data_IF_564332425732
#
_entry.id   IF_564332425732
#
_cell.length_a   1.000
_cell.length_b   1.000
_cell.length_c   1.000
_cell.angle_alpha   90.00
_cell.angle_beta   90.00
_cell.angle_gamma   90.00
#
_symmetry.space_group_name_H-M   'P 1'
#
loop_
_entity.id
_entity.type
_entity.pdbx_description
1 polymer ?
#
# COMPACT_ATOMS: atom_id res chain seq x y z
N UNK A 1 1.17 0.01 5.87
CA UNK A 1 1.28 -0.60 4.52
C UNK A 1 3.01 -0.90 4.90
N UNK A 2 3.35 -2.13 5.00
CA UNK A 2 5.13 -2.78 5.16
C UNK A 2 5.49 -2.64 4.02
N UNK A 3 6.51 -2.28 3.71
CA UNK A 3 6.69 -2.44 1.93
C UNK A 3 8.54 -1.02 2.27
N UNK A 4 9.01 -1.12 0.80
CA UNK A 4 10.09 -0.22 0.69
C UNK A 4 10.43 -0.11 -1.56
N UNK A 5 9.09 -0.31 -1.49
CA UNK A 5 8.71 -0.25 -3.03
C UNK A 5 9.75 -0.64 -4.27
N UNK A 6 10.48 0.42 -4.63
CA UNK A 6 11.65 0.45 -5.43
C UNK A 6 12.96 -0.05 -4.66
N UNK A 7 13.06 -0.02 -3.77
CA UNK A 7 14.75 -0.20 -3.05
C UNK A 7 15.33 -1.94 -3.36
N UNK A 8 16.02 -2.08 -2.80
CA UNK A 8 16.79 -3.08 -3.13
C UNK A 8 15.94 -4.26 -1.97
N UNK A 9 15.71 -6.13 -2.07
CA UNK A 9 15.16 -6.59 -1.46
C UNK A 9 15.23 -6.81 0.09
N UNK A 10 16.87 -6.43 0.65
CA UNK A 10 16.72 -6.42 2.13
C UNK A 10 15.84 -5.12 2.63
N UNK A 11 16.13 -4.12 1.61
CA UNK A 11 15.09 -2.50 2.34
C UNK A 11 14.02 -2.91 2.92
N UNK A 12 13.54 -2.68 3.85
CA UNK A 12 12.28 -2.80 4.15
C UNK A 12 11.54 -1.27 5.09
N UNK A 13 10.21 -1.19 5.05
CA UNK A 13 9.76 0.08 5.57
C UNK A 13 8.44 0.08 6.05
N UNK A 14 7.98 1.05 6.63
CA UNK A 14 6.41 1.52 6.72
C UNK A 14 5.67 2.44 6.64
N UNK A 15 4.86 2.47 5.70
CA UNK A 15 4.44 3.46 5.12
C UNK A 15 2.95 3.98 5.87
N UNK A 16 2.55 5.08 6.69
CA UNK A 16 1.54 5.11 7.31
C UNK A 16 0.14 5.89 6.47
N UNK A 17 -0.68 5.51 6.27
CA UNK A 17 -1.85 5.85 5.92
C UNK A 17 -3.02 6.22 6.60
N UNK A 18 -3.56 7.47 6.41
CA UNK A 18 -4.93 8.23 7.14
C UNK A 18 -6.22 7.28 7.20
N UNK A 19 -7.06 8.06 7.94
CA UNK A 19 -8.46 7.28 7.93
C UNK A 19 -9.22 7.60 6.49
N UNK A 20 -8.87 8.54 5.70
CA UNK A 20 -9.65 8.73 4.57
C UNK A 20 -9.02 8.50 3.38
N UNK A 21 -7.69 7.15 3.81
CA UNK A 21 -6.65 6.73 2.55
C UNK A 21 -5.87 7.24 2.09
N UNK A 22 -5.17 8.47 2.16
CA UNK A 22 -4.30 9.27 2.14
C UNK A 22 -3.49 8.95 2.80
N UNK A 23 -2.24 9.42 2.80
CA UNK A 23 -0.51 9.76 2.91
C UNK A 23 -1.12 10.51 4.06
N UNK A 24 0.15 10.35 5.49
CA UNK A 24 0.24 10.72 6.51
C UNK A 24 0.35 11.97 6.30
N UNK A 25 0.13 13.37 6.87
CA UNK A 25 0.71 14.69 6.96
C UNK A 25 2.20 14.67 6.84
N UNK A 26 2.97 14.87 6.29
CA UNK A 26 4.81 14.88 6.29
C UNK A 26 5.54 15.41 7.90
N UNK A 27 4.19 15.93 8.67
CA UNK A 27 4.34 16.55 10.13
C UNK A 27 4.99 15.36 11.02
N UNK A 28 3.97 14.10 10.69
CA UNK A 28 4.46 12.97 11.51
C UNK A 28 5.77 12.32 10.97
N UNK A 29 6.13 12.60 10.29
CA UNK A 29 7.45 11.63 10.11
C UNK A 29 8.73 11.85 10.86
N UNK A 30 8.54 13.35 11.76
CA UNK A 30 9.86 13.30 12.55
C UNK A 30 9.29 12.90 14.03
N UNK A 31 8.41 12.30 14.10
CA UNK A 31 7.28 11.53 15.61
C UNK A 31 7.56 10.29 14.93
N UNK A 32 7.31 9.59 14.01
CA UNK A 32 7.75 7.94 13.82
C UNK A 32 9.31 7.66 13.63
N UNK A 33 9.56 8.77 12.99
CA UNK A 33 11.53 8.90 12.99
C UNK A 33 12.14 8.41 14.97
N UNK A 34 11.41 9.36 15.96
CA UNK A 34 11.83 9.15 16.80
C UNK A 34 11.30 8.09 18.12
N UNK A 35 10.03 7.55 17.28
CA UNK A 35 9.89 6.27 18.11
C UNK A 35 10.81 5.35 17.58
N UNK A 36 11.32 5.58 16.06
CA UNK A 36 11.62 3.97 15.68
C UNK A 36 13.10 4.01 15.57
N UNK A 37 13.76 4.81 15.73
CA UNK A 37 15.34 5.41 16.97
C UNK A 37 15.38 5.56 18.21
N UNK A 38 14.70 5.49 18.89
CA UNK A 38 14.51 5.46 20.25
C UNK A 38 15.09 4.32 20.91
N UNK A 39 16.39 4.60 21.40
CA UNK A 39 17.95 3.79 21.74
C UNK A 39 17.66 2.40 22.55
N UNK A 40 16.68 2.59 23.85
CA UNK A 40 15.89 2.11 25.08
C UNK A 40 14.56 2.19 24.90
N UNK A 41 14.11 1.63 26.17
CA UNK A 41 12.64 0.99 26.27
C UNK A 41 11.66 2.82 27.08
N UNK A 42 13.10 2.94 27.74
CA UNK A 42 12.87 4.94 28.98
C UNK A 42 12.73 5.30 27.56
N UNK A 43 13.77 5.53 26.27
CA UNK A 43 13.36 6.53 25.84
C UNK A 43 12.35 6.55 24.50
N UNK A 44 11.74 5.28 24.30
CA UNK A 44 10.39 4.81 23.57
C UNK A 44 9.79 5.29 24.56
N UNK A 45 9.62 5.31 25.24
CA UNK A 45 8.10 5.37 26.32
C UNK A 45 8.03 7.38 26.69
N UNK A 46 9.33 7.97 26.61
CA UNK A 46 9.46 9.47 26.72
C UNK A 46 9.13 9.67 25.24
N UNK A 47 9.28 9.37 24.45
CA UNK A 47 8.96 9.88 23.19
C UNK A 47 7.26 9.48 22.39
N UNK A 48 6.66 8.22 23.11
CA UNK A 48 5.35 7.92 23.08
C UNK A 48 4.55 9.31 24.10
N UNK A 49 5.22 9.33 24.98
CA UNK A 49 3.93 10.71 26.01
C UNK A 49 4.53 11.81 25.08
N UNK A 50 5.68 12.10 24.83
CA UNK A 50 5.86 13.50 24.61
C UNK A 50 4.82 13.45 22.87
N UNK A 51 4.80 12.82 22.07
CA UNK A 51 4.01 12.82 21.11
C UNK A 51 2.65 13.02 21.61
N UNK A 52 1.91 12.00 22.63
CA UNK A 52 0.27 12.27 22.91
C UNK A 52 0.25 13.63 23.06
N UNK A 53 1.77 14.22 24.13
CA UNK A 53 1.01 15.60 24.35
C UNK A 53 1.31 16.52 23.45
N UNK A 54 2.11 16.64 22.59
CA UNK A 54 2.10 17.46 21.70
C UNK A 54 0.97 17.36 20.62
N UNK A 55 0.22 16.44 20.50
CA UNK A 55 -0.79 16.29 19.57
C UNK A 55 -2.05 15.98 20.24
N UNK A 56 -2.05 16.21 21.58
CA UNK A 56 -3.05 16.09 21.89
C UNK A 56 -3.98 14.78 22.50
N UNK A 57 -3.64 13.28 21.67
CA UNK A 57 -4.10 12.43 21.69
C UNK A 57 -5.16 11.93 22.92
N UNK A 58 -6.13 11.55 22.70
CA UNK A 58 -7.19 10.78 23.55
C UNK A 58 -6.78 9.02 23.48
N UNK A 59 -6.39 8.75 24.50
CA UNK A 59 -5.66 7.36 24.60
C UNK A 59 -6.80 6.30 24.91
N UNK A 60 -7.66 7.09 25.60
CA UNK A 60 -9.48 6.13 25.61
C UNK A 60 -10.06 5.72 24.45
N UNK A 61 -9.78 7.01 23.58
CA UNK A 61 -10.66 6.58 22.28
C UNK A 61 -10.19 5.28 21.65
N UNK A 62 -11.22 4.32 20.83
CA UNK A 62 -11.12 3.22 20.76
C UNK A 62 -10.54 3.34 19.10
N UNK A 63 -9.60 2.52 18.84
CA UNK A 63 -8.41 2.48 17.54
C UNK A 63 -8.61 0.95 17.21
N UNK A 64 -8.97 1.60 15.92
CA UNK A 64 -8.53 0.11 14.90
C UNK A 64 -7.67 0.31 14.04
N UNK A 65 -6.51 -0.31 13.34
CA UNK A 65 -5.56 -0.40 12.50
C UNK A 65 -5.99 -1.71 11.40
N UNK A 66 -5.59 -1.44 10.56
CA UNK A 66 -5.67 -1.90 9.45
C UNK A 66 -3.95 -2.03 8.37
N UNK A 67 -3.64 -3.40 8.01
CA UNK A 67 -1.96 -3.41 7.48
C UNK A 67 -1.77 -4.79 7.00
N UNK A 68 -1.19 -4.17 5.72
CA UNK A 68 -0.64 -5.29 4.73
C UNK A 68 1.08 -5.21 4.40
N UNK A 69 1.33 -6.24 3.19
CA UNK A 69 2.65 -6.06 3.29
C UNK A 69 3.10 -6.31 1.63
N UNK A 70 4.14 -5.92 1.35
CA UNK A 70 4.08 -6.96 0.27
C UNK A 70 5.21 -8.43 0.27
N UNK A 71 5.64 -8.62 -0.69
CA UNK A 71 6.59 -10.22 -0.92
C UNK A 71 8.03 -10.06 -0.33
N UNK A 72 8.69 -8.92 0.63
CA UNK A 72 9.52 -8.72 0.75
C UNK A 72 10.16 -10.27 1.71
N UNK A 73 10.91 -10.78 1.86
CA UNK A 73 11.36 -11.69 2.90
C UNK A 73 11.07 -11.18 4.72
N UNK A 74 11.65 -10.11 4.78
CA UNK A 74 11.36 -9.51 5.96
C UNK A 74 10.15 -8.90 6.72
N UNK A 75 9.28 -9.12 5.77
CA UNK A 75 7.44 -8.70 6.14
C UNK A 75 7.08 -9.57 6.64
N UNK A 76 7.27 -11.11 7.16
CA UNK A 76 6.23 -11.49 8.10
C UNK A 76 7.07 -11.40 9.66
N UNK A 77 8.13 -11.21 10.14
CA UNK A 77 8.99 -10.47 10.95
C UNK A 77 8.51 -9.20 11.10
N UNK A 78 8.01 -8.07 10.62
CA UNK A 78 8.21 -6.52 10.77
C UNK A 78 6.21 -6.83 11.22
N UNK A 79 5.49 -8.00 10.52
CA UNK A 79 4.49 -7.78 10.83
C UNK A 79 4.15 -8.57 11.97
N UNK A 80 5.01 -9.54 12.42
CA UNK A 80 4.97 -10.00 14.44
C UNK A 80 5.27 -8.94 15.11
N UNK A 81 6.39 -8.21 14.45
CA UNK A 81 6.89 -6.76 15.76
C UNK A 81 5.24 -6.23 15.55
N UNK A 82 5.20 -5.60 14.63
CA UNK A 82 3.60 -4.66 14.13
C UNK A 82 2.62 -5.61 15.39
N UNK A 83 2.05 -6.41 15.18
CA UNK A 83 0.94 -6.93 16.08
C UNK A 83 1.39 -7.45 18.03
N UNK A 84 2.91 -7.10 17.89
CA UNK A 84 3.19 -7.30 19.58
C UNK A 84 2.66 -5.92 19.81
N UNK A 85 3.06 -4.96 19.25
CA UNK A 85 2.72 -3.32 19.59
C UNK A 85 1.12 -3.40 19.29
N UNK A 86 0.61 -3.35 18.34
CA UNK A 86 -0.68 -3.02 18.29
C UNK A 86 -1.64 -3.75 19.79
N UNK A 87 -1.29 -5.12 20.22
CA UNK A 87 -2.16 -5.88 21.20
C UNK A 87 -1.68 -5.56 22.64
N UNK A 88 -0.29 -4.67 22.85
CA UNK A 88 0.18 -3.65 24.13
C UNK A 88 -0.68 -2.59 23.98
N UNK A 89 -1.30 -2.27 22.73
CA UNK A 89 -2.27 -0.80 23.10
C UNK A 89 -3.56 -1.42 23.25
N UNK A 90 -3.49 -2.89 22.98
CA UNK A 90 -4.88 -3.24 22.47
C UNK A 90 -6.29 -2.53 21.21
N UNK A 91 -5.37 -2.09 20.34
CA UNK A 91 -5.66 -1.76 19.11
C UNK A 91 -6.76 -2.97 18.50
N UNK A 92 -7.81 -2.77 17.93
CA UNK A 92 -8.68 -4.16 17.35
C UNK A 92 -7.74 -3.36 15.60
N UNK A 93 -7.35 -4.82 15.35
CA UNK A 93 -6.63 -4.90 13.99
C UNK A 93 -7.14 -6.01 12.95
N UNK A 94 -6.79 -5.37 11.44
CA UNK A 94 -6.79 -6.62 10.67
C UNK A 94 -5.89 -6.94 9.34
N UNK A 95 -5.60 -8.07 9.34
CA UNK A 95 -4.54 -8.67 8.40
C UNK A 95 -5.07 -8.58 6.98
N UNK A 96 -4.36 -7.95 5.61
CA UNK A 96 -5.15 -7.95 4.37
C UNK A 96 -4.26 -8.82 3.75
N UNK A 97 -3.20 -9.28 4.98
CA UNK A 97 -1.90 -10.10 3.89
C UNK A 97 -1.24 -9.43 2.92
N UNK A 98 -1.00 -10.17 1.63
CA UNK A 98 -0.04 -9.39 0.30
C UNK A 98 -1.19 -8.60 -0.48
N UNK A 99 -1.31 -6.81 -0.60
CA UNK A 99 -1.70 -5.58 -0.99
C UNK A 99 -0.40 -4.86 -1.60
N UNK A 100 -0.82 -4.71 -2.70
CA UNK A 100 -0.27 -3.28 -3.28
C UNK A 100 -0.51 -1.79 -2.24
N UNK A 101 0.56 -1.16 -2.03
CA UNK A 101 0.41 0.48 -1.17
C UNK A 101 -1.00 1.15 -1.61
N UNK A 102 -1.95 1.36 -3.20
CA UNK A 102 -2.85 1.25 -3.28
C UNK A 102 -4.17 0.98 -3.08
N UNK A 103 -3.84 -0.40 -3.05
CA UNK A 103 -5.02 -1.22 -2.66
C UNK A 103 -4.96 -1.25 -1.07
N UNK A 104 -4.00 -1.02 0.08
CA UNK A 104 -4.32 -0.74 1.29
C UNK A 104 -5.00 0.51 1.40
N UNK A 105 -4.88 1.78 0.75
CA UNK A 105 -5.15 2.85 0.76
C UNK A 105 -6.44 3.18 0.91
N UNK A 106 -7.31 2.31 -0.63
CA UNK A 106 -8.33 2.15 -1.23
C UNK A 106 -9.16 1.11 -0.12
N UNK A 107 -8.76 0.18 0.43
CA UNK A 107 -9.58 -0.78 1.47
C UNK A 107 -9.44 0.23 3.31
N UNK A 108 -8.49 1.05 3.27
CA UNK A 108 -8.50 2.11 4.70
C UNK A 108 -9.63 2.95 4.48
N UNK A 109 -9.61 3.58 3.12
CA UNK A 109 -10.93 4.22 2.90
C UNK A 109 -12.26 4.07 3.40
N UNK A 110 -12.54 2.62 2.59
CA UNK A 110 -13.74 1.71 2.34
C UNK A 110 -14.36 1.41 4.08
N UNK A 111 -13.15 0.29 4.93
CA UNK A 111 -13.09 0.43 6.26
C UNK A 111 -14.16 1.72 7.04
N UNK A 112 -13.56 3.04 6.97
CA UNK A 112 -13.89 4.34 7.78
C UNK A 112 -14.86 4.83 7.15
N UNK A 113 -15.54 4.59 5.69
CA UNK A 113 -16.72 4.96 5.30
C UNK A 113 -17.70 3.93 5.20
N UNK A 114 -17.51 2.64 5.06
CA UNK A 114 -18.85 2.28 5.32
C UNK A 114 -20.02 2.27 6.42
N UNK A 115 -21.33 2.32 5.40
CA UNK A 115 -22.13 2.79 6.21
C UNK A 115 -22.33 4.51 6.54
N UNK A 116 -21.84 5.17 5.77
CA UNK A 116 -21.79 6.55 5.57
C UNK A 116 -22.30 7.02 4.45
N UNK A 117 -22.71 8.11 4.37
CA UNK A 117 -23.28 8.94 2.98
C UNK A 117 -21.99 9.03 1.88
N UNK A 118 -20.89 8.80 2.73
CA UNK A 118 -19.45 8.99 1.61
C UNK A 118 -18.87 7.43 1.40
N UNK A 119 -19.65 6.11 1.57
CA UNK A 119 -19.39 4.79 1.15
C UNK A 119 -18.29 5.13 -0.26
N UNK A 120 -17.04 4.38 -0.03
CA UNK A 120 -16.12 4.24 -0.88
C UNK A 120 -16.20 3.18 -1.64
N UNK A 121 -16.64 2.09 -1.17
CA UNK A 121 -17.02 0.78 -1.70
C UNK A 121 -16.81 -0.27 -0.75
N UNK A 122 -17.04 -1.62 -1.50
CA UNK A 122 -16.23 -2.40 -0.46
C UNK A 122 -14.73 -2.78 0.00
N UNK A 123 -14.52 -3.01 1.62
CA UNK A 123 -12.94 -2.85 2.25
C UNK A 123 -12.40 -4.36 1.68
N UNK A 124 -12.33 -4.74 0.20
CA UNK A 124 -11.74 -5.95 -0.21
C UNK A 124 -10.71 -5.37 -1.34
N UNK A 125 -10.19 -6.72 -1.50
CA UNK A 125 -8.87 -6.75 -2.75
C UNK A 125 -10.36 -6.28 -3.95
N UNK A 126 -10.97 -7.81 -4.02
CA UNK A 126 -12.19 -7.29 -5.34
C UNK A 126 -12.90 -6.04 -5.77
N UNK A 127 -13.27 -5.47 -3.92
CA UNK A 127 -13.61 -4.37 -4.44
C UNK A 127 -13.22 -3.28 -5.34
N UNK A 128 -11.70 -3.37 -4.84
CA UNK A 128 -10.64 -2.70 -5.55
C UNK A 128 -10.33 -2.38 -6.80
N UNK A 129 -10.40 -4.26 -7.32
CA UNK A 129 -10.62 -4.45 -8.69
C UNK A 129 -11.76 -4.08 -9.70
N UNK A 130 -12.62 -3.85 -8.96
CA UNK A 130 -14.25 -3.48 -9.73
C UNK A 130 -14.17 -1.92 -9.73
N UNK A 131 -13.89 -1.02 -8.62
CA UNK A 131 -14.21 -0.21 -8.46
C UNK A 131 -12.88 0.53 -9.89
N UNK A 132 -11.97 -0.40 -9.81
CA UNK A 132 -10.90 0.61 -10.67
C UNK A 132 -11.18 0.14 -12.22
N UNK A 133 -11.60 -0.97 -12.32
CA UNK A 133 -12.49 -1.12 -13.69
C UNK A 133 -13.08 -0.47 -14.22
N UNK A 134 -14.55 -0.38 -13.30
CA UNK A 134 -15.22 0.59 -13.51
C UNK A 134 -15.00 2.03 -13.94
N UNK A 135 -13.85 2.26 -13.15
CA UNK A 135 -13.19 3.94 -13.45
C UNK A 135 -12.52 3.78 -15.00
N UNK A 136 -11.83 2.92 -14.94
CA UNK A 136 -11.19 2.80 -16.10
C UNK A 136 -12.14 2.74 -17.96
N UNK A 137 -12.96 2.23 -17.33
CA UNK A 137 -14.54 2.12 -18.54
C UNK A 137 -14.81 3.49 -18.72
N UNK A 138 -15.30 3.95 -17.85
CA UNK A 138 -15.60 5.80 -17.52
C UNK A 138 -14.86 6.44 -18.37
N UNK A 139 -13.48 6.39 -17.70
CA UNK A 139 -12.45 7.21 -18.68
C UNK A 139 -12.27 7.04 -20.21
N UNK A 140 -12.70 5.66 -20.93
CA UNK A 140 -12.38 5.65 -21.83
C UNK A 140 -14.06 6.63 -22.72
N UNK A 141 -14.82 6.44 -22.15
CA UNK A 141 -16.02 7.03 -22.66
C UNK A 141 -16.38 6.70 -24.30
N UNK A 142 -16.07 5.46 -24.16
CA UNK A 142 -16.92 4.53 -25.76
C UNK A 142 -15.50 4.86 -26.68
N UNK A 143 -14.50 5.52 -26.00
CA UNK A 143 -13.37 5.15 -27.10
C UNK A 143 -12.97 4.02 -26.68
N UNK A 144 -11.96 3.49 -28.27
CA UNK A 144 -11.35 2.09 -27.97
C UNK A 144 -9.70 2.59 -27.86
N UNK A 145 -9.34 1.69 -26.84
CA UNK A 145 -7.75 1.54 -27.11
C UNK A 145 -6.84 0.68 -28.43
N UNK A 146 -6.14 1.54 -28.39
CA UNK A 146 -5.35 0.69 -29.93
C UNK A 146 -3.85 0.32 -29.34
N UNK A 147 -3.82 -0.95 -29.10
CA UNK A 147 -2.25 -0.73 -28.85
C UNK A 147 -2.15 -2.24 -27.58
N UNK A 148 -1.17 -2.11 -27.31
CA UNK A 148 -0.89 -3.02 -26.11
C UNK A 148 0.29 -2.78 -25.04
N UNK A 149 0.44 -2.61 -24.01
CA UNK A 149 1.38 -2.36 -22.92
C UNK A 149 2.09 -3.87 -22.43
N UNK A 150 3.09 -3.50 -22.35
CA UNK A 150 3.73 -4.38 -21.45
C UNK A 150 4.31 -3.85 -19.92
N UNK A 151 3.85 -4.63 -18.95
CA UNK A 151 4.15 -4.28 -17.48
C UNK A 151 5.16 -4.88 -16.90
N UNK A 152 6.59 -4.23 -15.96
CA UNK A 152 7.23 -4.87 -16.14
C UNK A 152 7.04 -5.22 -14.39
N UNK A 153 6.70 -5.95 -13.51
CA UNK A 153 6.45 -6.17 -11.98
C UNK A 153 7.45 -6.41 -11.12
N UNK A 154 8.71 -6.27 -11.93
CA UNK A 154 9.78 -5.97 -11.38
C UNK A 154 10.21 -7.61 -10.15
N UNK A 155 9.31 -8.47 -10.05
CA UNK A 155 9.10 -9.70 -9.84
C UNK A 155 8.43 -9.42 -8.18
N UNK A 156 7.59 -8.13 -7.87
CA UNK A 156 6.73 -8.03 -6.54
C UNK A 156 5.83 -8.24 -6.90
N UNK A 157 5.13 -7.52 -5.42
CA UNK A 157 3.67 -8.09 -5.46
C UNK A 157 2.89 -7.37 -6.28
N UNK A 158 2.91 -6.60 -7.29
CA UNK A 158 2.41 -5.91 -8.44
C UNK A 158 2.10 -6.91 -9.20
N UNK A 159 3.10 -8.01 -9.55
CA UNK A 159 2.72 -9.04 -10.76
C UNK A 159 1.67 -9.78 -10.63
N UNK A 160 1.26 -10.68 -9.19
CA UNK A 160 0.15 -11.12 -9.30
C UNK A 160 -1.54 -10.44 -8.74
N UNK A 161 -1.16 -9.14 -8.71
CA UNK A 161 -2.21 -8.32 -8.30
C UNK A 161 -2.71 -7.33 -9.38
N UNK A 162 -1.60 -6.90 -10.22
CA UNK A 162 -2.22 -7.21 -11.69
C UNK A 162 -2.59 -7.68 -13.06
N UNK A 163 -2.52 -8.95 -12.26
CA UNK A 163 -2.91 -10.73 -13.19
C UNK A 163 -4.20 -10.46 -12.90
N UNK A 164 -4.43 -10.42 -11.31
CA UNK A 164 -6.18 -10.45 -11.18
C UNK A 164 -7.25 -9.36 -11.64
N UNK A 165 -6.07 -7.85 -11.28
CA UNK A 165 -6.91 -6.73 -12.03
C UNK A 165 -7.13 -6.30 -13.45
N UNK A 166 -6.54 -7.38 -14.49
CA UNK A 166 -6.37 -7.73 -15.84
C UNK A 166 -8.13 -8.31 -16.11
N UNK A 167 -8.24 -9.33 -15.32
CA UNK A 167 -9.55 -10.21 -15.73
C UNK A 167 -10.82 -9.43 -15.59
N UNK A 168 -10.93 -8.09 -14.83
CA UNK A 168 -11.67 -7.04 -14.68
C UNK A 168 -11.98 -5.98 -15.72
N UNK A 169 -10.44 -5.90 -16.40
CA UNK A 169 -10.65 -4.82 -17.32
C UNK A 169 -11.57 -5.54 -18.34
N UNK A 170 -11.84 -4.34 -19.64
CA UNK A 170 -12.27 -4.56 -21.37
C UNK A 170 -11.20 -5.61 -21.68
N UNK A 171 -11.31 -6.08 -22.49
CA UNK A 171 -10.30 -6.81 -23.11
C UNK A 171 -9.79 -5.70 -24.65
N UNK A 172 -8.98 -6.46 -25.27
CA UNK A 172 -9.17 -5.66 -26.59
C UNK A 172 -10.42 -5.67 -27.55
N UNK A 173 -10.82 -6.91 -27.62
CA UNK A 173 -12.20 -7.12 -28.17
C UNK A 173 -13.01 -6.35 -27.85
N UNK A 174 -13.02 -5.55 -26.86
CA UNK A 174 -14.17 -4.63 -26.09
C UNK A 174 -13.91 -3.41 -26.16
N UNK A 175 -12.50 -3.07 -26.91
CA UNK A 175 -12.56 -2.01 -26.99
C UNK A 175 -11.48 -1.51 -25.60
N UNK A 176 -10.74 -2.63 -24.88
CA UNK A 176 -10.09 -2.16 -23.69
C UNK A 176 -8.42 -2.38 -24.49
N UNK A 177 -7.32 -2.32 -23.40
CA UNK A 177 -5.87 -2.61 -23.99
C UNK A 177 -5.59 -3.74 -23.82
N UNK A 178 -4.66 -4.75 -24.21
CA UNK A 178 -3.85 -5.43 -24.46
C UNK A 178 -2.81 -5.66 -23.68
N UNK A 179 -2.75 -6.27 -22.20
CA UNK A 179 -1.70 -5.99 -21.28
C UNK A 179 -0.76 -7.56 -20.95
N UNK A 180 0.48 -7.54 -21.57
CA UNK A 180 1.27 -8.42 -21.63
C UNK A 180 2.28 -8.24 -19.85
N UNK A 181 2.31 -8.88 -18.69
CA UNK A 181 2.98 -8.68 -17.58
C UNK A 181 4.24 -9.30 -17.90
N UNK A 182 5.38 -9.13 -17.28
CA UNK A 182 6.59 -9.62 -17.24
C UNK A 182 6.97 -9.61 -15.86
N UNK A 183 8.32 -10.22 -15.84
CA UNK A 183 8.70 -10.31 -14.16
C UNK A 183 7.88 -10.53 -13.11
N UNK A 184 6.86 -11.21 -13.30
CA UNK A 184 6.02 -11.89 -12.35
C UNK A 184 6.54 -12.60 -10.93
N UNK A 185 7.45 -13.12 -11.04
CA UNK A 185 8.19 -14.01 -10.14
C UNK A 185 8.29 -14.04 -9.04
N UNK A 186 7.04 -13.60 -8.10
CA UNK A 186 7.17 -13.24 -6.48
C UNK A 186 7.76 -14.57 -5.80
N UNK A 187 8.03 -15.83 -6.10
CA UNK A 187 8.77 -16.94 -5.44
C UNK A 187 10.15 -16.81 -4.93
N UNK A 188 11.16 -16.02 -5.79
CA UNK A 188 12.36 -15.62 -5.59
C UNK A 188 12.86 -14.35 -4.69
N UNK A 189 12.35 -13.88 -3.73
CA UNK A 189 12.72 -12.79 -3.06
C UNK A 189 14.32 -11.89 -3.65
N UNK A 190 15.09 -12.89 -3.91
CA UNK A 190 16.26 -12.47 -4.37
C UNK A 190 16.40 -11.89 -5.81
N UNK A 191 15.16 -11.48 -6.40
CA UNK A 191 14.88 -11.25 -7.70
C UNK A 191 13.95 -9.80 -7.88
N UNK A 192 13.19 -9.58 -6.29
CA UNK A 192 12.69 -8.12 -6.41
C UNK A 192 13.59 -7.17 -6.55
N UNK A 193 13.17 -6.23 -7.37
CA UNK A 193 13.48 -5.08 -7.78
C UNK A 193 15.04 -5.34 -8.59
N UNK A 194 15.60 -6.51 -9.21
CA UNK A 194 16.43 -7.11 -9.80
C UNK A 194 16.41 -6.33 -11.46
N UNK A 195 17.24 -5.32 -11.64
CA UNK A 195 18.01 -4.60 -12.74
C UNK A 195 16.24 -4.11 -13.00
N UNK A 196 15.95 -3.32 -11.98
CA UNK A 196 14.65 -2.22 -12.54
C UNK A 196 14.97 -1.26 -12.61
N UNK A 197 15.59 -0.79 -14.03
CA UNK A 197 16.14 0.90 -14.67
C UNK A 197 14.50 1.53 -14.47
N UNK A 198 14.47 2.34 -13.78
CA UNK A 198 13.51 3.55 -13.76
C UNK A 198 14.16 4.38 -14.90
N UNK A 199 13.85 3.93 -15.97
CA UNK A 199 13.79 4.62 -17.36
C UNK A 199 13.43 5.82 -17.58
N UNK A 200 13.44 6.88 -16.81
CA UNK A 200 12.75 8.04 -16.65
C UNK A 200 13.14 8.75 -18.49
N UNK A 201 12.31 9.09 -19.02
CA UNK A 201 12.07 9.54 -20.20
C UNK A 201 13.59 10.81 -19.99
N UNK A 202 14.07 10.82 -21.04
CA UNK A 202 15.60 11.76 -20.91
C UNK A 202 15.16 13.34 -20.98
N UNK A 203 13.46 13.63 -21.13
CA UNK A 203 12.66 14.95 -21.06
C UNK A 203 12.33 14.93 -20.02
N UNK A 204 12.69 14.48 -18.64
CA UNK A 204 12.53 15.14 -16.99
C UNK A 204 13.40 14.97 -16.73
N UNK A 205 14.79 15.19 -16.75
CA UNK A 205 16.05 15.51 -16.16
C UNK A 205 15.86 16.90 -16.47
N UNK A 206 15.20 17.32 -16.44
CA UNK A 206 15.17 19.58 -17.19
C UNK A 206 14.64 19.47 -15.72
N UNK A 207 14.73 19.74 -14.61
CA UNK A 207 14.64 20.78 -13.46
C UNK A 207 14.86 20.63 -11.67
#
# INVERSE_FOLDING_TARGET
>A
MITASHNPPEDNGVKLVDPMGEMLEGSWEAYATSLANAPTDEALAEAYEKLTKDLNIDLECPARAVYARDTRASGPHLVSALLEGLNAVKVENADYKLLTTPQLHYVTRCVNTTNTPFDYGEPTEQGYYEKTARSFKSALAGKKVNGSLTVDCANGVGGPKLSELVKYLPTAAQGGIDIKIVNEDVVKPERLNYQVRLALPSSWNTH
#
